data_IF_379074266365
#
_entry.id   IF_379074266365
#
_cell.length_a   1.000
_cell.length_b   1.000
_cell.length_c   1.000
_cell.angle_alpha   90.00
_cell.angle_beta   90.00
_cell.angle_gamma   90.00
#
_symmetry.space_group_name_H-M   'P 1'
#
loop_
_entity.id
_entity.type
_entity.pdbx_description
1 polymer ?
#
# COMPACT_ATOMS: atom_id res chain seq x y z
N UNK A 1 -2.09 17.83 2.99
CA UNK A 1 -0.74 16.52 2.00
C UNK A 1 -2.04 15.50 1.44
N UNK A 2 -1.11 15.05 0.45
CA UNK A 2 -2.11 13.73 0.02
C UNK A 2 -1.16 12.93 -0.15
N UNK A 3 -0.88 12.38 1.33
CA UNK A 3 -0.19 11.25 1.29
C UNK A 3 -1.05 9.62 0.69
N UNK A 4 -0.21 9.13 0.70
CA UNK A 4 -1.10 7.25 -0.15
C UNK A 4 -1.55 6.60 0.79
N UNK A 5 -2.87 7.25 1.63
CA UNK A 5 -3.35 6.55 2.80
C UNK A 5 -4.21 5.52 2.29
N UNK A 6 -4.59 4.46 3.08
CA UNK A 6 -5.61 3.27 2.95
C UNK A 6 -7.16 4.09 2.54
N UNK A 7 -7.18 5.07 3.21
CA UNK A 7 -8.78 5.92 3.63
C UNK A 7 -8.16 7.27 3.44
N UNK A 8 -9.12 7.92 2.32
CA UNK A 8 -8.83 8.76 1.83
C UNK A 8 -10.35 9.91 2.39
N UNK A 9 -10.62 11.06 1.70
CA UNK A 9 -11.67 11.89 2.45
C UNK A 9 -12.58 11.08 1.56
N UNK A 10 -14.14 11.46 2.23
CA UNK A 10 -15.13 11.12 2.39
C UNK A 10 -15.94 11.04 0.87
N UNK A 11 -16.18 9.92 0.23
CA UNK A 11 -16.77 9.71 -1.03
C UNK A 11 -15.77 9.85 -2.07
N UNK A 12 -14.57 10.55 -2.09
CA UNK A 12 -13.12 10.36 -2.27
C UNK A 12 -12.98 8.98 -3.31
N UNK A 13 -12.76 8.90 -4.86
CA UNK A 13 -12.33 6.98 -5.08
C UNK A 13 -11.02 7.00 -5.80
N UNK A 14 -10.74 5.95 -6.00
CA UNK A 14 -8.94 5.75 -6.00
C UNK A 14 -9.09 4.58 -7.18
N UNK A 15 -8.07 5.05 -8.07
CA UNK A 15 -7.57 3.59 -8.70
C UNK A 15 -5.85 3.60 -8.12
N UNK A 16 -5.58 2.20 -7.93
CA UNK A 16 -4.04 1.84 -7.70
C UNK A 16 -3.81 0.65 -8.15
N UNK A 17 -2.43 1.17 -8.92
CA UNK A 17 -2.08 -0.22 -9.74
C UNK A 17 -0.52 -0.23 -9.43
N UNK A 18 -0.43 -1.58 -8.78
CA UNK A 18 1.12 -1.85 -8.00
C UNK A 18 1.31 -3.16 -9.08
N UNK A 19 3.07 -3.03 -9.09
CA UNK A 19 3.52 -4.14 -9.88
C UNK A 19 4.93 -4.14 -9.43
N UNK A 20 4.97 -5.14 -8.38
CA UNK A 20 5.77 -5.91 -7.84
C UNK A 20 6.60 -6.46 -8.11
N UNK A 21 7.66 -7.26 -7.68
CA UNK A 21 8.20 -8.59 -7.77
C UNK A 21 7.86 -9.78 -8.12
N UNK A 22 6.55 -9.83 -6.93
CA UNK A 22 6.05 -10.35 -5.99
C UNK A 22 4.69 -10.69 -6.90
N UNK A 23 3.95 -9.39 -7.02
CA UNK A 23 2.39 -9.32 -7.15
C UNK A 23 2.30 -8.69 -8.02
N UNK A 24 1.10 -8.36 -8.71
CA UNK A 24 0.95 -7.32 -9.87
C UNK A 24 -0.74 -7.16 -9.64
N UNK A 25 -1.08 -5.80 -9.32
CA UNK A 25 -2.45 -5.99 -8.07
C UNK A 25 -3.20 -4.45 -8.41
N UNK A 26 -4.29 -4.61 -8.70
CA UNK A 26 -4.99 -3.48 -9.47
C UNK A 26 -6.25 -3.08 -8.13
N UNK A 27 -6.31 -2.32 -8.27
CA UNK A 27 -7.61 -1.86 -6.83
C UNK A 27 -8.36 -0.63 -7.46
N UNK A 28 -9.77 -0.91 -7.39
CA UNK A 28 -10.83 0.33 -7.57
C UNK A 28 -11.74 0.55 -6.20
N UNK A 29 -11.89 1.59 -5.66
CA UNK A 29 -12.43 1.61 -4.66
C UNK A 29 -12.98 3.35 -4.02
N UNK A 30 -13.90 3.20 -2.71
CA UNK A 30 -14.62 4.56 -2.27
C UNK A 30 -14.11 4.71 -1.02
N UNK A 31 -13.95 5.80 -0.56
CA UNK A 31 -14.49 5.83 0.90
C UNK A 31 -15.28 6.08 1.09
N UNK A 32 -16.06 5.40 1.92
CA UNK A 32 -17.52 5.24 2.52
C UNK A 32 -18.01 6.41 3.40
N UNK A 33 -16.90 6.23 4.42
CA UNK A 33 -17.64 6.70 5.51
C UNK A 33 -15.76 7.90 6.10
N UNK A 34 -15.49 8.52 7.04
CA UNK A 34 -14.98 9.16 7.36
C UNK A 34 -13.15 8.08 7.79
N UNK A 35 -13.88 6.70 7.96
CA UNK A 35 -12.49 5.90 8.63
C UNK A 35 -12.96 4.91 7.86
N UNK A 36 -13.70 4.76 7.00
CA UNK A 36 -13.87 3.53 6.28
C UNK A 36 -13.86 3.86 4.32
N UNK A 37 -13.40 2.48 4.13
CA UNK A 37 -12.45 2.39 2.53
C UNK A 37 -13.23 0.98 2.39
N UNK A 38 -14.04 0.75 0.98
CA UNK A 38 -14.08 -0.45 0.36
C UNK A 38 -14.14 -0.40 -1.05
N UNK A 39 -13.41 -1.62 -1.81
CA UNK A 39 -13.26 -1.56 -3.28
C UNK A 39 -13.05 -2.79 -3.51
N UNK A 40 -12.76 -3.18 -4.39
CA UNK A 40 -12.64 -4.47 -5.56
C UNK A 40 -11.04 -4.77 -5.88
N UNK A 41 -10.17 -5.59 -5.73
CA UNK A 41 -9.11 -5.94 -5.88
C UNK A 41 -8.91 -7.11 -7.09
N UNK A 42 -8.12 -7.23 -8.03
CA UNK A 42 -8.01 -8.04 -8.94
C UNK A 42 -6.52 -7.96 -8.58
N UNK A 43 -5.43 -9.14 -8.31
CA UNK A 43 -4.31 -9.26 -8.48
C UNK A 43 -3.99 -11.02 -8.60
N UNK A 44 -2.77 -10.37 -9.40
CA UNK A 44 -2.05 -12.08 -9.86
C UNK A 44 -0.71 -12.43 -9.03
N UNK A 45 -0.32 -13.48 -8.80
CA UNK A 45 0.70 -13.96 -7.74
C UNK A 45 1.94 -14.41 -8.71
N UNK A 46 2.99 -13.83 -8.68
CA UNK A 46 4.21 -13.88 -10.35
C UNK A 46 5.12 -15.32 -9.70
N UNK A 47 4.66 -15.91 -8.64
CA UNK A 47 5.74 -16.84 -8.27
C UNK A 47 4.62 -18.40 -8.47
N UNK A 48 3.38 -18.34 -8.41
CA UNK A 48 2.70 -19.62 -8.63
C UNK A 48 1.35 -18.93 -9.83
N UNK A 49 1.43 -17.67 -10.54
CA UNK A 49 0.68 -17.42 -11.67
C UNK A 49 -0.66 -17.35 -11.20
N UNK A 50 -1.24 -17.74 -10.17
CA UNK A 50 -2.69 -17.80 -9.23
C UNK A 50 -2.94 -16.59 -9.70
N UNK A 51 -4.69 -15.92 -9.68
CA UNK A 51 -5.04 -14.89 -9.61
C UNK A 51 -6.47 -15.15 -9.17
N UNK A 52 -6.43 -13.60 -8.36
CA UNK A 52 -7.43 -13.63 -7.76
C UNK A 52 -8.73 -12.42 -7.56
N UNK A 53 -9.83 -12.50 -6.99
CA UNK A 53 -10.81 -11.23 -6.82
C UNK A 53 -11.28 -11.03 -5.59
N UNK A 54 -11.04 -10.03 -4.98
CA UNK A 54 -11.42 -10.30 -3.50
C UNK A 54 -12.19 -8.30 -3.20
N UNK A 55 -12.80 -8.25 -2.30
CA UNK A 55 -12.87 -7.29 -1.45
C UNK A 55 -12.02 -6.70 -1.07
N UNK A 56 -11.74 -5.41 -1.05
CA UNK A 56 -10.73 -4.86 -0.29
C UNK A 56 -11.73 -3.75 0.57
N UNK A 57 -11.09 -4.13 2.07
CA UNK A 57 -11.34 -2.83 3.23
C UNK A 57 -10.56 -2.34 4.00
N UNK A 58 -10.16 -1.07 4.06
CA UNK A 58 -9.67 -0.61 5.53
C UNK A 58 -10.43 0.06 5.93
N UNK A 59 -10.02 0.13 7.44
CA UNK A 59 -10.76 1.04 8.46
C UNK A 59 -9.59 1.46 8.92
N UNK A 60 -10.24 3.21 9.10
CA UNK A 60 -8.84 4.09 10.00
C UNK A 60 -9.53 3.83 10.94
N UNK A 61 -8.61 3.14 12.10
CA UNK A 61 -8.71 3.21 13.30
C UNK A 61 -8.30 4.01 14.60
N UNK A 62 -7.15 4.81 14.18
CA UNK A 62 -6.88 5.99 14.62
C UNK A 62 -6.30 7.26 14.36
N UNK A 63 -6.22 8.22 14.43
CA UNK A 63 -5.82 9.38 13.47
C UNK A 63 -5.39 10.61 14.59
N UNK A 64 -3.80 10.95 14.46
CA UNK A 64 -3.47 11.81 15.29
C UNK A 64 -2.96 13.04 14.22
N UNK A 65 -4.04 14.01 14.62
CA UNK A 65 -3.86 15.23 14.08
C UNK A 65 -2.67 16.39 14.79
N UNK A 66 -1.24 16.57 14.51
CA UNK A 66 -0.59 18.06 15.12
C UNK A 66 -0.23 18.96 13.97
N UNK A 67 0.24 19.97 14.24
CA UNK A 67 0.56 21.25 13.34
C UNK A 67 1.79 20.73 12.17
N UNK A 68 2.58 19.74 13.36
CA UNK A 68 3.85 19.94 12.54
C UNK A 68 3.53 17.98 12.06
N UNK A 69 3.05 17.20 12.53
CA UNK A 69 3.03 15.39 12.02
C UNK A 69 1.85 14.99 11.89
N UNK A 70 1.42 13.94 10.96
CA UNK A 70 0.17 13.68 11.48
C UNK A 70 0.57 11.69 11.34
N UNK A 71 -0.08 11.06 12.27
CA UNK A 71 0.30 9.65 12.11
C UNK A 71 -1.27 8.92 12.51
N UNK A 72 -1.53 7.63 11.89
CA UNK A 72 -2.39 6.80 11.47
C UNK A 72 -2.16 5.59 12.08
N UNK A 73 -3.06 4.78 12.21
CA UNK A 73 -3.51 3.04 12.27
C UNK A 73 -4.54 2.75 11.34
N UNK A 74 -4.72 1.68 10.99
CA UNK A 74 -5.06 1.37 9.91
C UNK A 74 -5.32 -0.17 10.34
N UNK A 75 -7.07 -1.00 10.46
CA UNK A 75 -6.84 -1.95 9.79
C UNK A 75 -7.35 -2.66 8.09
N UNK A 76 -6.67 -3.48 7.81
CA UNK A 76 -6.59 -4.14 6.50
C UNK A 76 -6.95 -5.18 6.01
N UNK A 77 -8.65 -5.42 5.64
CA UNK A 77 -8.80 -6.99 5.01
C UNK A 77 -9.27 -6.47 4.15
N UNK A 78 -9.06 -8.13 3.57
CA UNK A 78 -9.31 -8.48 1.84
C UNK A 78 -10.60 -9.89 2.37
N UNK A 79 -11.03 -10.04 1.48
CA UNK A 79 -11.86 -11.93 0.87
C UNK A 79 -11.72 -11.56 -0.19
N UNK A 80 -11.93 -12.90 -0.34
CA UNK A 80 -12.08 -13.23 -2.33
C UNK A 80 -11.62 -14.54 -2.47
N UNK A 81 -11.59 -15.28 -3.37
CA UNK A 81 -11.13 -16.25 -4.39
C UNK A 81 -10.45 -16.08 -4.87
N UNK A 82 -9.77 -17.27 -5.60
CA UNK A 82 -9.12 -17.51 -6.52
C UNK A 82 -9.52 -18.05 -7.94
N UNK A 83 -9.21 -17.29 -8.72
CA UNK A 83 -10.18 -17.22 -10.29
C UNK A 83 -10.22 -18.92 -10.92
N UNK A 84 -8.94 -19.61 -10.70
CA UNK A 84 -7.93 -20.86 -11.35
C UNK A 84 -8.70 -22.41 -10.38
N UNK A 85 -8.51 -21.92 -8.93
CA UNK A 85 -9.38 -22.81 -8.50
C UNK A 85 -10.53 -23.05 -7.78
N UNK A 86 -11.03 -21.79 -7.69
CA UNK A 86 -12.58 -21.23 -7.12
C UNK A 86 -12.21 -20.87 -5.64
N UNK A 87 -10.93 -21.71 -4.99
CA UNK A 87 -10.61 -21.34 -3.55
C UNK A 87 -11.16 -20.23 -2.66
N UNK A 88 -11.75 -20.18 -1.83
CA UNK A 88 -11.62 -18.47 -0.87
C UNK A 88 -10.85 -18.76 0.12
N UNK A 89 -10.22 -17.18 0.04
CA UNK A 89 -9.29 -16.63 0.35
C UNK A 89 -9.44 -15.26 1.44
N UNK A 90 -8.59 -14.87 2.25
CA UNK A 90 -8.90 -13.85 3.25
C UNK A 90 -7.38 -13.53 3.56
N UNK A 91 -7.19 -12.10 3.38
CA UNK A 91 -6.01 -11.30 4.22
C UNK A 91 -6.59 -10.03 5.53
N UNK A 92 -5.98 -10.55 6.54
CA UNK A 92 -5.97 -9.14 7.59
C UNK A 92 -4.79 -8.83 7.85
N UNK A 93 -4.83 -7.38 8.08
CA UNK A 93 -3.51 -6.93 8.57
C UNK A 93 -3.74 -5.52 9.09
N UNK A 94 -2.33 -4.88 9.41
CA UNK A 94 -2.09 -3.61 10.24
C UNK A 94 -1.21 -2.61 9.66
N UNK A 95 -1.81 -1.31 9.32
CA UNK A 95 -0.80 -0.31 8.50
C UNK A 95 -1.17 0.54 9.59
N UNK A 96 0.12 1.17 9.92
CA UNK A 96 0.77 2.01 11.14
C UNK A 96 1.71 3.51 10.09
N UNK A 97 1.32 4.28 10.05
CA UNK A 97 2.04 5.55 9.92
C UNK A 97 2.21 6.79 10.39
N UNK A 98 3.61 7.73 9.90
CA UNK A 98 3.85 8.48 10.61
C UNK A 98 4.33 9.35 9.40
N UNK A 99 4.07 10.41 9.71
CA UNK A 99 4.91 11.71 8.61
C UNK A 99 4.79 12.93 8.67
N UNK A 100 5.56 13.61 8.68
CA UNK A 100 5.67 15.40 8.57
C UNK A 100 6.06 15.86 7.48
N UNK A 101 6.31 17.11 7.27
CA UNK A 101 6.71 17.34 6.16
C UNK A 101 7.98 17.11 5.03
N UNK A 102 8.75 16.23 5.79
CA UNK A 102 10.15 16.05 5.44
C UNK A 102 10.28 14.28 5.65
N UNK A 103 9.80 14.11 6.50
CA UNK A 103 9.64 12.69 6.94
C UNK A 103 8.34 11.39 6.61
N UNK A 104 8.72 10.45 6.47
CA UNK A 104 7.77 9.62 6.78
C UNK A 104 8.36 8.35 7.53
N UNK A 105 7.79 7.70 7.76
CA UNK A 105 7.98 5.98 8.70
C UNK A 105 6.56 5.70 8.80
N UNK A 106 6.54 4.15 8.11
CA UNK A 106 5.39 2.94 7.88
C UNK A 106 5.57 1.97 8.14
N UNK A 107 4.90 0.63 8.82
CA UNK A 107 4.67 -0.06 8.67
C UNK A 107 3.67 -0.92 8.36
N UNK A 108 3.72 -1.97 7.66
CA UNK A 108 2.78 -2.71 7.18
C UNK A 108 2.89 -4.28 7.86
N UNK A 109 1.82 -4.50 8.06
CA UNK A 109 2.16 -5.90 8.78
C UNK A 109 0.56 -6.58 7.80
N UNK A 110 0.59 -7.76 7.20
CA UNK A 110 -0.64 -8.71 6.61
C UNK A 110 -0.04 -10.32 6.80
N UNK A 111 -1.19 -10.56 7.06
CA UNK A 111 -1.60 -11.93 7.02
C UNK A 111 -2.14 -12.77 5.54
N UNK A 112 -2.08 -13.89 4.97
CA UNK A 112 -2.79 -13.85 3.68
C UNK A 112 -3.05 -16.06 4.24
N UNK A 113 -4.10 -16.23 4.02
CA UNK A 113 -4.75 -17.48 4.73
C UNK A 113 -4.45 -18.18 2.59
N UNK A 114 -3.94 -17.79 1.74
CA UNK A 114 -3.83 -18.09 0.49
C UNK A 114 -2.88 -19.60 0.82
N UNK A 115 -1.35 -18.57 1.26
CA UNK A 115 -0.23 -19.39 1.66
C UNK A 115 0.52 -19.31 2.42
N UNK A 116 -0.76 -19.09 3.25
CA UNK A 116 -0.58 -18.83 5.16
C UNK A 116 1.11 -18.04 5.17
N UNK A 117 0.78 -16.94 4.70
CA UNK A 117 1.87 -16.20 4.96
C UNK A 117 1.67 -14.95 5.33
N UNK A 118 2.99 -14.53 5.97
CA UNK A 118 2.72 -13.41 7.03
C UNK A 118 3.94 -12.25 5.88
N UNK A 119 3.61 -11.07 6.24
CA UNK A 119 4.24 -10.03 5.24
C UNK A 119 4.70 -9.38 6.14
N UNK A 120 5.73 -8.45 6.69
CA UNK A 120 6.31 -7.27 7.10
C UNK A 120 6.68 -5.84 6.06
N UNK A 121 6.00 -4.82 6.01
CA UNK A 121 6.56 -4.09 5.00
C UNK A 121 7.22 -2.81 5.82
N UNK A 122 8.28 -2.36 5.74
CA UNK A 122 8.94 -1.19 6.27
C UNK A 122 9.11 0.08 5.46
N UNK A 123 8.54 0.91 5.63
CA UNK A 123 9.15 2.16 4.93
C UNK A 123 9.77 3.54 5.45
N UNK A 124 11.06 3.57 5.37
CA UNK A 124 11.36 5.33 5.61
C UNK A 124 11.64 6.18 4.22
N UNK A 125 11.29 7.37 4.69
CA UNK A 125 11.03 7.89 3.27
C UNK A 125 11.35 9.53 3.87
N UNK A 126 12.01 10.50 3.06
CA UNK A 126 12.72 11.30 3.12
C UNK A 126 12.55 12.57 1.51
N UNK A 127 11.38 13.81 1.74
CA UNK A 127 11.45 14.86 0.77
C UNK A 127 12.84 15.62 1.29
N UNK A 128 13.92 15.76 0.08
CA UNK A 128 15.01 17.02 0.24
C UNK A 128 13.82 18.48 0.04
N UNK A 129 13.11 18.64 -0.40
CA UNK A 129 12.53 19.86 -0.99
C UNK A 129 11.28 19.87 -0.75
N UNK A 130 10.96 20.57 0.60
CA UNK A 130 9.55 21.13 0.69
C UNK A 130 8.96 21.78 -0.34
N UNK A 131 7.82 21.11 -0.67
CA UNK A 131 6.53 21.97 -1.84
C UNK A 131 5.85 22.22 -1.36
N UNK A 132 4.63 23.49 -1.01
CA UNK A 132 3.42 23.74 -1.67
C UNK A 132 2.67 23.20 -1.75
N UNK A 133 1.36 23.17 -1.64
CA UNK A 133 0.11 22.00 -1.51
C UNK A 133 0.15 22.03 -3.10
N UNK A 134 -0.26 22.68 -3.85
CA UNK A 134 0.14 22.61 -5.30
C UNK A 134 0.95 21.74 -6.16
N UNK A 135 2.28 21.96 -5.89
CA UNK A 135 3.38 21.81 -6.23
C UNK A 135 3.25 20.27 -6.41
N UNK A 136 4.28 20.03 -7.35
CA UNK A 136 5.14 18.54 -7.36
C UNK A 136 6.17 18.10 -5.94
N UNK A 137 5.72 17.08 -5.24
CA UNK A 137 6.52 16.75 -4.36
C UNK A 137 7.14 15.03 -4.35
N UNK A 138 8.54 14.96 -4.48
CA UNK A 138 9.37 14.06 -4.78
C UNK A 138 10.01 13.56 -3.57
N UNK A 139 9.88 12.08 -2.93
CA UNK A 139 10.38 11.40 -1.77
C UNK A 139 11.07 10.39 -2.66
N UNK A 140 12.31 10.20 -1.85
CA UNK A 140 12.97 9.30 -1.66
C UNK A 140 12.95 7.82 -0.16
N UNK A 141 12.74 6.52 -0.77
CA UNK A 141 12.19 6.07 0.07
C UNK A 141 13.31 4.57 0.05
N UNK A 142 13.51 3.80 1.29
CA UNK A 142 13.54 2.88 1.19
C UNK A 142 12.62 1.87 2.20
N UNK A 143 12.71 1.30 1.32
CA UNK A 143 11.42 -0.11 1.81
C UNK A 143 12.11 -1.26 1.97
N UNK A 144 11.72 -1.84 3.16
CA UNK A 144 12.49 -3.20 3.48
C UNK A 144 11.07 -3.88 3.76
N UNK A 145 11.13 -5.26 3.13
CA UNK A 145 10.40 -5.98 3.16
C UNK A 145 10.55 -7.54 3.57
N UNK A 146 9.69 -8.17 4.38
CA UNK A 146 9.73 -9.88 4.86
C UNK A 146 8.81 -10.10 5.00
N UNK A 147 8.56 -11.56 3.72
CA UNK A 147 7.69 -12.57 3.68
C UNK A 147 7.58 -13.63 3.95
N UNK A 148 7.63 -13.99 5.05
CA UNK A 148 7.47 -15.54 5.84
C UNK A 148 6.04 -16.71 4.26
N UNK A 149 6.99 -17.69 4.40
CA UNK A 149 6.31 -18.42 3.62
C UNK A 149 6.60 -19.83 3.99
N UNK A 150 5.97 -20.56 4.83
CA UNK A 150 6.38 -22.23 4.81
C UNK A 150 7.76 -22.19 5.71
N UNK A 151 8.10 -21.38 6.47
CA UNK A 151 8.82 -21.05 7.68
C UNK A 151 10.30 -20.47 7.16
N UNK A 152 10.09 -20.53 5.96
CA UNK A 152 11.28 -19.61 5.07
C UNK A 152 10.98 -17.98 5.16
N UNK A 153 12.03 -17.18 5.27
CA UNK A 153 11.87 -16.17 5.34
C UNK A 153 12.64 -15.45 3.79
N UNK A 154 12.11 -14.62 2.90
CA UNK A 154 12.35 -13.59 1.67
C UNK A 154 12.41 -12.27 2.12
N UNK A 155 13.45 -11.55 2.20
CA UNK A 155 13.90 -10.38 2.62
C UNK A 155 14.29 -9.84 1.54
N UNK A 156 13.65 -8.43 1.12
CA UNK A 156 14.13 -7.32 0.09
C UNK A 156 14.26 -6.33 0.51
N UNK A 157 15.37 -5.45 -0.20
CA UNK A 157 15.26 -3.91 0.24
C UNK A 157 15.63 -2.86 -1.18
N UNK A 158 14.57 -1.96 -1.29
CA UNK A 158 14.05 -1.70 -2.48
C UNK A 158 14.08 0.34 -2.57
N UNK A 159 15.10 0.45 -2.93
CA UNK A 159 15.44 2.05 -3.14
C UNK A 159 13.91 2.39 -4.17
N UNK A 160 13.24 3.46 -3.71
CA UNK A 160 11.95 3.77 -4.94
C UNK A 160 11.68 5.17 -4.44
N UNK A 161 11.34 5.70 -5.61
CA UNK A 161 11.19 7.79 -5.60
C UNK A 161 9.93 7.17 -5.52
N UNK A 162 9.64 8.33 -5.03
CA UNK A 162 7.94 8.63 -5.19
C UNK A 162 7.75 10.41 -5.70
N UNK A 163 6.63 10.52 -6.74
CA UNK A 163 6.31 11.38 -7.09
C UNK A 163 4.65 11.79 -7.16
N UNK A 164 4.21 12.71 -6.13
CA UNK A 164 3.23 13.18 -5.76
C UNK A 164 2.81 14.68 -6.35
N UNK A 165 1.92 14.78 -7.32
CA UNK A 165 1.09 15.81 -7.59
C UNK A 165 -0.05 15.93 -7.85
N UNK A 166 -0.77 16.49 -7.02
CA UNK A 166 -2.40 16.51 -6.90
C UNK A 166 -2.93 15.69 -6.88
N UNK A 167 -3.88 14.73 -7.52
CA UNK A 167 -4.66 13.94 -7.54
C UNK A 167 -3.33 12.66 -7.62
N UNK A 168 -2.29 12.70 -8.14
CA UNK A 168 -1.65 11.36 -9.02
C UNK A 168 -0.38 10.96 -8.16
N UNK A 169 0.05 9.54 -7.78
CA UNK A 169 1.17 9.14 -6.99
C UNK A 169 1.57 8.03 -7.97
N UNK A 170 3.25 8.52 -8.31
CA UNK A 170 3.72 7.44 -8.84
C UNK A 170 4.88 7.01 -8.04
N UNK A 171 5.15 5.82 -8.07
CA UNK A 171 6.26 5.08 -7.21
C UNK A 171 6.79 4.38 -8.29
N UNK A 172 8.43 4.59 -8.39
CA UNK A 172 9.23 3.23 -9.13
C UNK A 172 10.52 3.16 -8.09
N UNK A 173 11.09 1.98 -7.88
CA UNK A 173 11.37 1.45 -7.41
C UNK A 173 12.59 0.20 -8.36
N UNK A 174 14.23 -0.37 -7.53
CA UNK A 174 14.46 -1.36 -8.09
C UNK A 174 15.86 -1.41 -7.22
N UNK A 175 16.40 -2.98 -7.28
CA UNK A 175 17.79 -3.15 -6.75
C UNK A 175 18.51 -3.66 -7.93
N UNK A 176 18.38 -3.75 -9.12
CA UNK A 176 18.75 -4.58 -10.19
C UNK A 176 18.32 -5.92 -10.41
N UNK A 177 17.67 -6.46 -9.30
CA UNK A 177 17.13 -7.65 -9.67
C UNK A 177 15.21 -7.34 -9.57
N UNK A 178 15.36 -6.90 -8.56
CA UNK A 178 13.45 -6.70 -8.75
C UNK A 178 13.44 -4.89 -9.15
N UNK A 179 12.13 -4.86 -9.45
CA UNK A 179 11.26 -3.26 -9.98
C UNK A 179 10.41 -3.66 -9.58
N UNK A 180 10.16 -2.69 -9.06
CA UNK A 180 8.60 -1.97 -8.07
C UNK A 180 7.85 -0.83 -9.01
N UNK A 181 6.96 -1.03 -9.15
CA UNK A 181 6.20 0.34 -9.95
C UNK A 181 4.73 0.70 -9.41
N UNK A 182 4.52 1.78 -9.32
CA UNK A 182 2.84 2.11 -8.55
C UNK A 182 2.04 3.29 -9.24
N UNK A 183 1.16 3.53 -9.28
CA UNK A 183 0.29 4.49 -9.82
C UNK A 183 -1.61 4.21 -9.22
N UNK A 184 -1.40 5.37 -8.16
CA UNK A 184 -2.46 5.63 -7.79
C UNK A 184 -2.88 7.25 -8.11
N UNK A 185 -4.66 7.05 -8.36
CA UNK A 185 -5.39 7.87 -8.91
C UNK A 185 -6.26 8.44 -8.05
N UNK A 186 -6.55 9.57 -7.64
CA UNK A 186 -7.34 10.15 -6.74
C UNK A 186 -8.37 10.98 -7.45
N UNK A 187 -9.87 10.50 -7.22
CA UNK A 187 -11.01 11.26 -7.81
C UNK A 187 -12.05 11.93 -6.43
#
# INVERSE_FOLDING_TARGET
>A
MLSAHPVIFKGGKVIWLIDSPDITDIRFGKTLARNWYSGIQIFNHKYDEQSFIASNNNLLIKRWNSRSYQANIYGLSSIGFNLDSEESMYKLGLHADWENRRFMVMHMLQYSSYDESIMHNFRLAFTPKIKGYKGTSIWLIGEYSNHQIDNKNYEKILPVVRVLKRNYLVEFGGNGKDTFFTLMVHF
#
